data_IF_161016915541
#
_entry.id   IF_161016915541
#
_cell.length_a   1.000
_cell.length_b   1.000
_cell.length_c   1.000
_cell.angle_alpha   90.00
_cell.angle_beta   90.00
_cell.angle_gamma   90.00
#
_symmetry.space_group_name_H-M   'P 1'
#
loop_
_entity.id
_entity.type
_entity.pdbx_description
1 polymer ?
#
# COMPACT_ATOMS: atom_id res chain seq x y z
N UNK A 1 20.29 35.31 34.26
CA UNK A 1 19.59 35.71 33.04
C UNK A 1 18.40 35.33 33.06
N UNK A 2 17.17 36.49 33.02
CA UNK A 2 15.79 36.13 33.06
C UNK A 2 15.17 35.74 31.62
N UNK A 3 14.12 35.35 31.93
CA UNK A 3 13.36 35.31 30.66
C UNK A 3 11.70 35.24 31.17
N UNK A 4 10.62 35.88 31.55
CA UNK A 4 9.73 35.68 32.21
C UNK A 4 9.02 36.00 30.65
N UNK A 5 8.32 34.58 30.30
CA UNK A 5 7.47 34.89 29.74
C UNK A 5 5.85 35.20 29.99
N UNK A 6 5.60 36.33 29.58
CA UNK A 6 4.15 37.12 30.25
C UNK A 6 2.78 36.11 29.83
N UNK A 7 2.08 35.99 30.25
CA UNK A 7 0.67 35.19 30.21
C UNK A 7 -0.18 36.86 29.89
N UNK A 8 -0.62 36.09 28.39
CA UNK A 8 -1.46 37.04 27.70
C UNK A 8 -2.76 36.18 27.56
N UNK A 9 -3.60 36.15 28.48
CA UNK A 9 -5.29 35.65 28.46
C UNK A 9 -5.72 36.90 27.56
N UNK A 10 -6.23 36.21 26.43
CA UNK A 10 -7.30 37.03 25.39
C UNK A 10 -7.15 36.08 24.13
N UNK A 11 -8.66 35.72 23.43
CA UNK A 11 -10.30 36.13 24.17
C UNK A 11 -10.55 34.61 23.06
N UNK A 12 -11.81 33.83 23.59
CA UNK A 12 -12.45 33.19 23.21
C UNK A 12 -13.66 34.10 22.56
N UNK A 13 -13.67 33.76 21.45
CA UNK A 13 -14.90 34.19 20.94
C UNK A 13 -15.28 32.92 19.43
N UNK A 14 -16.41 32.08 19.66
CA UNK A 14 -16.58 31.44 18.94
C UNK A 14 -17.59 31.81 17.57
N UNK A 15 -17.82 31.11 16.73
CA UNK A 15 -18.73 31.40 15.56
C UNK A 15 -18.60 31.25 14.10
N UNK A 16 -18.59 29.39 13.58
CA UNK A 16 -18.89 29.28 12.39
C UNK A 16 -19.40 27.96 12.45
N UNK A 17 -20.66 28.29 12.81
CA UNK A 17 -21.68 27.50 12.60
C UNK A 17 -21.69 26.92 10.67
N UNK A 18 -20.48 26.43 10.12
CA UNK A 18 -20.92 25.33 8.86
C UNK A 18 -22.18 24.69 8.91
N UNK A 19 -23.20 24.92 8.86
CA UNK A 19 -24.37 23.88 8.40
C UNK A 19 -24.22 22.93 7.92
N UNK A 20 -23.47 21.78 8.46
CA UNK A 20 -23.39 20.24 7.97
C UNK A 20 -24.98 19.93 7.50
N UNK A 21 -25.45 20.12 5.93
CA UNK A 21 -26.19 19.92 5.31
C UNK A 21 -26.51 18.62 6.01
N UNK A 22 -27.22 17.60 6.85
CA UNK A 22 -27.31 16.57 6.98
C UNK A 22 -27.94 15.56 5.65
N UNK A 23 -27.37 15.12 5.14
CA UNK A 23 -28.47 13.92 3.87
C UNK A 23 -29.61 13.82 4.89
N UNK A 24 -30.95 13.80 4.93
CA UNK A 24 -31.66 13.11 5.49
C UNK A 24 -32.60 12.29 4.79
N UNK A 25 -31.38 11.15 5.51
CA UNK A 25 -31.35 9.83 5.11
C UNK A 25 -32.01 9.06 5.76
N UNK A 26 -33.25 9.32 6.11
CA UNK A 26 -34.61 8.58 6.79
C UNK A 26 -34.39 7.29 6.37
N UNK A 27 -33.53 6.39 7.30
CA UNK A 27 -33.60 4.95 7.13
C UNK A 27 -34.96 4.20 7.54
N UNK A 28 -35.86 3.28 6.54
CA UNK A 28 -36.87 2.53 6.84
C UNK A 28 -36.57 2.02 7.63
N UNK A 29 -37.37 1.85 8.96
CA UNK A 29 -37.06 0.59 9.95
C UNK A 29 -37.41 -1.05 9.24
N UNK A 30 -36.62 -1.41 9.25
CA UNK A 30 -36.13 -3.33 9.13
C UNK A 30 -35.77 -3.30 7.65
N UNK A 31 -35.10 -2.97 6.94
CA UNK A 31 -34.24 -3.33 5.49
C UNK A 31 -32.62 -2.88 6.19
N UNK A 32 -31.83 -3.99 5.51
CA UNK A 32 -30.40 -3.90 5.21
C UNK A 32 -30.51 -2.71 4.13
N UNK A 33 -29.78 -1.34 4.43
CA UNK A 33 -29.18 -0.64 3.26
C UNK A 33 -28.84 -1.49 2.16
N UNK A 34 -29.44 -1.53 0.42
CA UNK A 34 -29.03 -1.64 -0.43
C UNK A 34 -27.52 -1.29 -0.45
N UNK A 35 -26.40 -2.22 -0.19
CA UNK A 35 -25.21 -1.90 -0.06
C UNK A 35 -25.08 -1.71 -1.92
N UNK A 36 -24.80 -0.32 -2.50
CA UNK A 36 -25.00 -0.49 -3.81
C UNK A 36 -23.40 -1.13 -4.34
N UNK A 37 -23.70 -2.39 -4.98
CA UNK A 37 -22.21 -3.03 -5.17
C UNK A 37 -21.71 -2.06 -6.07
N UNK A 38 -19.87 -2.24 -5.36
CA UNK A 38 -19.10 -1.36 -6.07
C UNK A 38 -18.73 -1.84 -7.25
N UNK A 39 -18.78 -1.18 -8.92
CA UNK A 39 -18.87 -1.97 -9.53
C UNK A 39 -17.30 -2.84 -9.63
N UNK A 40 -17.58 -4.39 -10.43
CA UNK A 40 -16.66 -5.52 -10.00
C UNK A 40 -15.78 -4.97 -10.62
N UNK A 41 -14.66 -4.44 -10.42
CA UNK A 41 -13.31 -3.92 -10.71
C UNK A 41 -12.94 -4.92 -11.34
N UNK A 42 -12.34 -5.51 -12.73
CA UNK A 42 -12.06 -6.21 -13.08
C UNK A 42 -10.52 -6.59 -13.61
N UNK A 43 -9.66 -6.94 -12.62
CA UNK A 43 -8.33 -6.80 -12.65
C UNK A 43 -7.48 -8.17 -11.75
N UNK A 44 -6.35 -7.54 -11.73
CA UNK A 44 -5.51 -8.50 -11.02
C UNK A 44 -4.58 -7.85 -10.43
N UNK A 45 -4.10 -8.81 -9.38
CA UNK A 45 -3.58 -8.05 -8.48
C UNK A 45 -1.62 -8.60 -8.44
N UNK A 46 -0.76 -7.83 -8.60
CA UNK A 46 0.46 -7.86 -9.05
C UNK A 46 1.51 -7.57 -8.15
N UNK A 47 2.92 -8.47 -7.84
CA UNK A 47 4.27 -8.19 -7.42
C UNK A 47 5.24 -8.33 -8.19
N UNK A 48 6.33 -7.82 -7.57
CA UNK A 48 7.58 -8.52 -8.14
C UNK A 48 8.94 -8.04 -7.45
N UNK A 49 9.35 -9.55 -7.45
CA UNK A 49 10.58 -9.67 -6.40
C UNK A 49 11.54 -10.11 -7.49
N UNK A 50 12.69 -9.60 -6.64
CA UNK A 50 14.45 -10.21 -7.61
C UNK A 50 15.04 -10.65 -6.57
N UNK A 51 16.06 -11.48 -7.09
CA UNK A 51 17.60 -11.97 -6.57
C UNK A 51 18.50 -11.95 -7.58
N UNK A 52 19.94 -11.38 -6.72
CA UNK A 52 20.98 -11.28 -7.48
C UNK A 52 21.40 -13.10 -8.04
N UNK A 53 22.18 -13.15 -9.25
CA UNK A 53 22.38 -14.43 -9.62
C UNK A 53 23.91 -13.96 -9.86
N UNK A 54 25.25 -14.30 -9.24
CA UNK A 54 26.41 -14.50 -9.52
C UNK A 54 27.00 -15.20 -10.77
N UNK A 55 27.59 -14.12 -11.87
CA UNK A 55 27.81 -15.61 -12.74
C UNK A 55 30.17 -14.99 -12.60
N UNK A 56 30.50 -16.08 -12.49
CA UNK A 56 32.18 -16.21 -12.75
C UNK A 56 32.81 -15.93 -14.21
N UNK A 57 33.47 -14.55 -14.25
CA UNK A 57 33.56 -14.07 -15.44
C UNK A 57 35.28 -14.52 -15.71
N UNK A 58 34.82 -15.87 -16.41
CA UNK A 58 36.78 -16.77 -17.06
C UNK A 58 37.56 -15.55 -17.45
N UNK A 59 38.55 -15.96 -17.25
CA UNK A 59 40.10 -15.04 -17.24
C UNK A 59 40.93 -15.03 -16.26
N UNK A 60 42.49 -14.53 -16.68
CA UNK A 60 43.31 -14.56 -16.00
C UNK A 60 42.90 -13.76 -14.66
N UNK A 61 41.92 -12.72 -14.84
CA UNK A 61 41.42 -11.57 -13.52
C UNK A 61 40.32 -11.62 -13.43
N UNK A 62 39.67 -13.69 -13.39
CA UNK A 62 38.36 -13.76 -13.54
C UNK A 62 37.76 -13.09 -12.23
N UNK A 63 36.53 -11.74 -11.91
CA UNK A 63 35.96 -11.58 -11.01
C UNK A 63 34.29 -12.02 -11.53
N UNK A 64 33.75 -11.73 -9.76
CA UNK A 64 32.66 -12.70 -9.76
C UNK A 64 31.41 -11.08 -10.18
N UNK A 65 30.53 -11.14 -11.40
CA UNK A 65 29.59 -10.50 -11.92
C UNK A 65 28.32 -10.43 -10.86
N UNK A 66 27.21 -9.90 -10.85
CA UNK A 66 25.82 -9.85 -10.26
C UNK A 66 25.02 -9.15 -11.72
N UNK A 67 24.19 -9.99 -11.97
CA UNK A 67 23.01 -9.83 -12.55
C UNK A 67 21.91 -9.95 -12.03
N UNK A 68 20.37 -9.36 -12.27
CA UNK A 68 19.32 -9.09 -11.31
C UNK A 68 18.37 -10.62 -12.28
N UNK A 69 17.97 -11.12 -11.91
CA UNK A 69 16.60 -12.28 -11.96
C UNK A 69 15.55 -11.40 -11.82
N UNK A 70 14.34 -11.40 -12.06
CA UNK A 70 12.88 -11.18 -11.37
C UNK A 70 11.68 -11.63 -12.02
N UNK A 71 10.92 -12.18 -10.86
CA UNK A 71 9.53 -13.14 -10.90
C UNK A 71 8.60 -12.09 -10.54
N UNK A 72 7.62 -12.06 -11.67
CA UNK A 72 6.59 -11.06 -11.36
C UNK A 72 5.24 -12.49 -10.81
N UNK A 73 4.71 -12.21 -9.90
CA UNK A 73 3.82 -12.68 -9.41
C UNK A 73 2.31 -12.32 -9.55
N UNK A 74 1.16 -12.61 -10.11
CA UNK A 74 -0.39 -12.14 -10.60
C UNK A 74 -1.38 -13.13 -9.70
N UNK A 75 -2.27 -12.51 -8.85
CA UNK A 75 -3.38 -13.26 -8.61
C UNK A 75 -4.90 -12.84 -8.71
N UNK A 76 -5.79 -13.33 -8.34
CA UNK A 76 -7.44 -12.72 -8.60
C UNK A 76 -7.20 -12.14 -7.27
N UNK A 77 -6.94 -12.07 -5.83
CA UNK A 77 -7.06 -11.67 -5.18
C UNK A 77 -5.94 -11.00 -3.94
N UNK A 78 -5.96 -10.37 -3.35
CA UNK A 78 -4.86 -9.73 -2.58
C UNK A 78 -4.22 -10.52 -1.65
N UNK A 79 -5.16 -11.48 -0.83
CA UNK A 79 -4.74 -12.62 0.22
C UNK A 79 -3.84 -13.67 -0.82
N UNK A 80 -4.34 -14.00 -2.05
CA UNK A 80 -3.31 -15.08 -2.95
C UNK A 80 -1.99 -14.44 -3.72
N UNK A 81 -2.16 -13.42 -4.09
CA UNK A 81 -0.60 -12.65 -3.80
C UNK A 81 -0.13 -12.46 -2.83
N UNK A 82 -0.17 -11.95 -1.75
CA UNK A 82 0.42 -11.50 -0.80
C UNK A 82 1.22 -12.79 -0.05
N UNK A 83 0.57 -14.05 0.02
CA UNK A 83 0.67 -15.70 0.23
C UNK A 83 1.64 -15.83 -1.10
N UNK A 84 1.55 -15.58 -1.87
CA UNK A 84 2.69 -15.81 -3.15
C UNK A 84 4.41 -15.20 -2.47
N UNK A 85 3.91 -13.61 -2.40
CA UNK A 85 4.83 -12.61 -2.40
C UNK A 85 5.58 -13.28 -1.17
N UNK A 86 5.43 -14.08 0.19
CA UNK A 86 5.74 -14.30 1.36
C UNK A 86 6.90 -15.26 1.18
N UNK A 87 5.82 -16.30 0.13
CA UNK A 87 6.30 -17.53 0.04
C UNK A 87 8.32 -17.02 -1.28
N UNK A 88 8.29 -15.90 -1.85
CA UNK A 88 9.24 -15.51 -2.32
C UNK A 88 10.23 -15.09 -0.87
N UNK A 89 9.48 -14.11 -0.34
CA UNK A 89 10.10 -12.97 0.45
C UNK A 89 11.09 -13.78 1.56
N UNK A 90 10.65 -15.01 1.70
CA UNK A 90 10.77 -16.14 2.75
C UNK A 90 12.53 -16.49 2.74
N UNK A 91 12.77 -16.74 1.21
CA UNK A 91 13.75 -17.44 0.38
C UNK A 91 15.22 -16.56 0.18
N UNK A 92 16.69 -16.55 0.91
CA UNK A 92 17.60 -15.79 1.28
C UNK A 92 17.86 -15.12 -0.28
N UNK A 93 18.22 -13.76 -0.06
CA UNK A 93 19.01 -13.55 -1.23
C UNK A 93 17.43 -12.52 -1.97
N UNK A 94 16.22 -12.96 -1.47
CA UNK A 94 15.04 -12.47 -2.81
C UNK A 94 15.32 -10.83 -1.88
N UNK A 95 14.37 -10.52 -3.27
CA UNK A 95 14.08 -8.56 -2.88
C UNK A 95 12.67 -8.25 -3.04
N UNK A 96 12.12 -7.82 -2.08
CA UNK A 96 10.83 -7.44 -3.13
C UNK A 96 11.16 -5.75 -3.53
N UNK A 97 10.43 -6.18 -4.79
CA UNK A 97 10.85 -4.72 -5.68
C UNK A 97 9.46 -3.92 -5.71
N UNK A 98 8.04 -4.58 -6.11
CA UNK A 98 7.01 -3.94 -5.50
C UNK A 98 5.94 -5.04 -5.12
N UNK A 99 5.49 -4.60 -3.77
CA UNK A 99 4.23 -4.81 -3.28
C UNK A 99 2.87 -5.66 -4.17
N UNK A 100 2.38 -6.44 -3.37
CA UNK A 100 0.85 -6.44 -4.02
C UNK A 100 0.12 -5.19 -4.55
N UNK A 101 -0.02 -5.02 -5.56
CA UNK A 101 -0.69 -4.01 -5.88
C UNK A 101 -1.74 -4.11 -7.50
N UNK A 102 -2.70 -3.77 -7.00
CA UNK A 102 -4.48 -3.99 -7.88
C UNK A 102 -4.20 -3.34 -9.26
N UNK A 103 -4.31 -3.89 -10.10
CA UNK A 103 -4.15 -3.62 -11.45
C UNK A 103 -5.67 -3.90 -12.29
N UNK A 104 -6.39 -2.92 -12.71
CA UNK A 104 -7.30 -2.95 -13.58
C UNK A 104 -7.36 -3.48 -14.82
N UNK A 105 -8.48 -4.08 -15.74
CA UNK A 105 -8.33 -4.68 -17.00
C UNK A 105 -8.41 -3.28 -17.72
#
# INVERSE_FOLDING_TARGET
MSTKMRRSARTLLPLLLCAAALPLGAAPPGGLSPVTPSPATFGTWEATVRWAQPHDVQGPTGSVHYTYTYAHISATTQDSCEVQLDGYASQRGVTVVDYCTFVPY
#
